data_IF_453896172264
#
_entry.id   IF_453896172264
#
_cell.length_a   1.000
_cell.length_b   1.000
_cell.length_c   1.000
_cell.angle_alpha   90.00
_cell.angle_beta   90.00
_cell.angle_gamma   90.00
#
_symmetry.space_group_name_H-M   'P 1'
#
loop_
_entity.id
_entity.type
_entity.pdbx_description
1 polymer ?
#
# COMPACT_ATOMS: atom_id res chain seq x y z
N UNK A 1 -9.27 19.00 -9.18
CA UNK A 1 -9.09 17.26 -8.43
C UNK A 1 -8.54 17.34 -7.31
N UNK A 2 -9.88 17.32 -5.73
CA UNK A 2 -9.02 17.02 -4.45
C UNK A 2 -8.51 15.91 -4.15
N UNK A 3 -7.02 16.26 -3.92
CA UNK A 3 -6.38 15.11 -3.76
C UNK A 3 -6.48 14.33 -2.25
N UNK A 4 -6.58 13.48 -1.91
CA UNK A 4 -6.82 12.97 -0.88
C UNK A 4 -5.48 13.08 0.15
N UNK A 5 -5.78 13.25 1.65
CA UNK A 5 -4.84 14.02 2.16
C UNK A 5 -3.25 12.83 2.57
N UNK A 6 -2.01 13.16 2.32
CA UNK A 6 -0.85 12.30 2.03
C UNK A 6 -0.68 11.37 3.11
N UNK A 7 -1.45 11.97 4.36
CA UNK A 7 -0.71 11.68 6.08
C UNK A 7 -2.18 11.37 6.19
N UNK A 8 -2.43 10.53 7.54
CA UNK A 8 -3.52 10.86 8.50
C UNK A 8 -2.91 11.22 9.94
N UNK A 9 -3.06 12.61 9.93
CA UNK A 9 -1.75 13.22 11.04
C UNK A 9 -2.56 13.38 12.49
N UNK A 10 -3.81 13.77 12.18
CA UNK A 10 -5.38 13.82 13.57
C UNK A 10 -6.46 14.17 12.63
N UNK A 11 -7.24 13.77 13.99
CA UNK A 11 -8.67 14.20 13.57
C UNK A 11 -9.17 15.54 13.23
N UNK A 12 -9.99 16.24 12.26
CA UNK A 12 -10.37 17.22 11.81
C UNK A 12 -11.38 17.68 13.06
N UNK A 13 -11.53 17.41 14.35
CA UNK A 13 -12.50 17.66 15.13
C UNK A 13 -12.24 17.80 16.79
N UNK A 14 -11.32 17.28 17.12
CA UNK A 14 -10.42 17.01 18.29
C UNK A 14 -9.37 16.80 18.23
N UNK A 15 -8.52 17.24 17.23
CA UNK A 15 -6.92 17.10 16.72
C UNK A 15 -6.31 15.68 17.62
N UNK A 16 -6.90 14.58 17.88
CA UNK A 16 -6.70 13.39 18.53
C UNK A 16 -5.53 12.73 17.14
N UNK A 17 -4.60 12.30 17.77
CA UNK A 17 -3.47 11.22 16.36
C UNK A 17 -3.53 9.97 16.52
N UNK A 18 -4.53 9.18 17.75
CA UNK A 18 -4.60 7.95 17.83
C UNK A 18 -6.32 7.44 16.94
N UNK A 19 -6.36 6.22 16.28
CA UNK A 19 -7.11 5.20 15.68
C UNK A 19 -7.93 6.34 14.94
N UNK A 20 -7.57 7.29 13.86
CA UNK A 20 -7.54 7.70 12.51
C UNK A 20 -8.00 6.85 11.61
N UNK A 21 -9.47 7.86 11.18
CA UNK A 21 -10.08 6.85 9.88
C UNK A 21 -10.33 7.81 9.35
N UNK A 22 -10.43 8.11 8.01
CA UNK A 22 -10.97 8.69 6.63
C UNK A 22 -12.66 8.66 6.35
N UNK A 23 -13.53 9.89 5.85
CA UNK A 23 -14.83 9.66 5.82
C UNK A 23 -14.76 8.25 4.72
N UNK A 24 -15.45 7.19 4.81
CA UNK A 24 -15.73 6.45 4.22
C UNK A 24 -16.21 6.58 2.55
N UNK A 25 -16.98 7.53 2.46
CA UNK A 25 -18.00 8.37 1.30
C UNK A 25 -17.05 9.11 0.71
N UNK A 26 -16.48 10.16 1.27
CA UNK A 26 -15.42 11.13 0.16
C UNK A 26 -13.65 10.96 0.78
N UNK A 27 -13.36 10.20 1.56
CA UNK A 27 -12.46 9.85 2.23
C UNK A 27 -11.46 11.26 2.74
N UNK A 28 -12.07 12.58 2.21
CA UNK A 28 -11.63 13.98 2.79
C UNK A 28 -11.56 14.49 3.93
N UNK A 29 -12.18 13.93 5.41
CA UNK A 29 -11.92 14.02 6.12
C UNK A 29 -11.52 13.44 6.92
N UNK A 30 -11.32 13.97 7.73
CA UNK A 30 -10.46 12.17 9.06
C UNK A 30 -10.88 12.43 10.52
N UNK A 31 -10.93 11.48 11.16
CA UNK A 31 -11.85 11.23 11.98
C UNK A 31 -11.06 10.55 12.89
N UNK A 32 -11.22 10.56 14.46
CA UNK A 32 -11.02 9.13 15.34
C UNK A 32 -11.86 8.31 15.70
N UNK A 33 -12.87 8.71 15.88
CA UNK A 33 -14.22 8.15 16.05
C UNK A 33 -15.88 8.31 15.55
N UNK A 34 -16.59 7.36 15.60
CA UNK A 34 -17.97 8.21 14.82
C UNK A 34 -18.39 9.24 15.47
N UNK A 35 -18.15 9.39 17.18
CA UNK A 35 -18.49 10.93 17.52
C UNK A 35 -18.30 11.85 17.13
N UNK A 36 -16.84 11.58 16.58
CA UNK A 36 -15.99 12.60 15.97
C UNK A 36 -16.92 12.98 14.53
N UNK A 37 -17.01 12.09 14.10
CA UNK A 37 -17.85 12.28 12.65
C UNK A 37 -19.20 12.92 12.46
N UNK A 38 -19.91 12.66 13.56
CA UNK A 38 -21.33 13.09 13.72
C UNK A 38 -21.25 14.68 14.33
N UNK A 39 -19.97 15.05 15.22
CA UNK A 39 -19.91 16.20 15.67
C UNK A 39 -19.77 17.09 14.03
N UNK A 40 -18.58 16.70 12.84
CA UNK A 40 -18.84 17.23 11.97
C UNK A 40 -19.71 17.34 10.73
N UNK A 41 -20.56 16.31 10.88
CA UNK A 41 -21.55 16.13 10.02
C UNK A 41 -22.46 17.43 9.52
N UNK A 42 -22.75 17.86 10.41
CA UNK A 42 -23.89 19.12 10.07
C UNK A 42 -23.03 20.17 9.32
N UNK A 43 -21.78 19.93 9.09
CA UNK A 43 -21.33 20.84 8.14
C UNK A 43 -20.73 19.97 6.91
N UNK A 44 -19.67 19.34 7.21
CA UNK A 44 -19.01 17.79 6.33
C UNK A 44 -20.46 17.66 5.46
N UNK A 45 -21.54 17.32 5.25
CA UNK A 45 -22.07 16.41 4.86
C UNK A 45 -22.85 17.06 3.73
N UNK A 46 -22.49 18.57 3.48
CA UNK A 46 -23.01 18.82 2.11
C UNK A 46 -21.48 18.98 1.55
N UNK A 47 -20.48 19.17 2.22
CA UNK A 47 -19.54 19.10 0.92
C UNK A 47 -18.89 17.13 0.96
N UNK A 48 -19.61 16.20 1.10
CA UNK A 48 -19.26 15.14 1.50
C UNK A 48 -20.29 14.68 0.72
N UNK A 49 -21.86 15.64 0.31
CA UNK A 49 -22.60 14.60 -0.97
C UNK A 49 -22.05 15.54 -2.08
N UNK A 50 -21.32 16.63 -2.41
CA UNK A 50 -20.82 17.20 -3.25
C UNK A 50 -20.81 16.11 -4.51
N UNK A 51 -21.13 16.26 -6.11
CA UNK A 51 -20.42 15.72 -7.55
C UNK A 51 -19.39 15.67 -7.36
N UNK A 52 -18.80 16.54 -6.93
CA UNK A 52 -16.91 16.77 -6.99
C UNK A 52 -16.31 15.31 -5.75
N UNK A 53 -17.07 14.37 -6.02
CA UNK A 53 -16.51 13.26 -4.90
C UNK A 53 -15.06 12.83 -5.72
N UNK A 54 -14.33 12.60 -4.57
CA UNK A 54 -12.51 12.25 -5.01
C UNK A 54 -13.19 10.90 -5.46
N UNK A 55 -13.05 10.43 -6.70
CA UNK A 55 -13.40 8.89 -7.35
C UNK A 55 -12.54 8.04 -6.89
N UNK A 56 -12.58 6.57 -6.10
CA UNK A 56 -12.15 6.17 -5.57
C UNK A 56 -11.57 4.93 -6.73
N UNK A 57 -10.58 5.13 -7.49
CA UNK A 57 -9.98 4.02 -8.72
C UNK A 57 -9.35 3.10 -7.36
N UNK A 58 -10.73 1.62 -8.30
CA UNK A 58 -9.75 -0.10 -7.91
C UNK A 58 -8.97 -0.16 -8.33
N UNK A 59 -7.75 0.17 -8.27
CA UNK A 59 -6.57 -0.48 -8.52
C UNK A 59 -6.38 -1.58 -8.85
N UNK A 60 -7.33 -2.76 -8.55
CA UNK A 60 -7.12 -4.27 -8.98
C UNK A 60 -7.72 -3.88 -10.46
N UNK A 61 -8.66 -3.32 -10.93
CA UNK A 61 -8.88 -3.58 -12.39
C UNK A 61 -7.90 -3.19 -13.24
N UNK A 62 -6.88 -2.04 -12.67
CA UNK A 62 -5.83 -1.36 -13.84
C UNK A 62 -4.59 -2.13 -13.28
N UNK A 63 -4.33 -3.59 -12.57
CA UNK A 63 -3.30 -4.09 -12.10
C UNK A 63 -2.78 -4.78 -13.67
N UNK A 64 -3.67 -5.53 -14.83
CA UNK A 64 -2.99 -5.52 -15.55
C UNK A 64 -2.13 -4.71 -16.54
N UNK A 65 -2.74 -3.47 -16.37
CA UNK A 65 -2.12 -2.16 -17.15
C UNK A 65 -1.09 -1.57 -16.87
N UNK A 66 -1.12 -1.49 -15.44
CA UNK A 66 0.12 -1.19 -14.37
C UNK A 66 1.26 -2.21 -14.60
N UNK A 67 0.70 -3.58 -14.40
CA UNK A 67 2.23 -4.42 -14.61
C UNK A 67 2.60 -4.34 -16.02
N UNK A 68 1.79 -4.83 -16.99
CA UNK A 68 2.56 -4.23 -18.28
C UNK A 68 3.20 -2.82 -18.70
N UNK A 69 2.83 -1.87 -18.13
CA UNK A 69 3.97 -0.35 -18.10
C UNK A 69 4.62 -0.69 -17.44
N UNK A 70 4.93 -1.77 -16.25
CA UNK A 70 6.31 -1.40 -15.22
C UNK A 70 7.32 -2.46 -16.13
N UNK A 71 6.53 -3.45 -16.47
CA UNK A 71 7.06 -4.92 -17.67
C UNK A 71 8.11 -4.06 -18.98
N UNK A 72 6.96 -3.46 -19.48
CA UNK A 72 7.34 -2.64 -20.43
C UNK A 72 8.77 -1.71 -20.54
N UNK A 73 8.29 -0.58 -19.76
CA UNK A 73 10.09 0.13 -18.91
C UNK A 73 10.77 -0.29 -18.38
N UNK A 74 10.99 -1.28 -17.51
CA UNK A 74 11.42 -2.56 -17.38
C UNK A 74 12.68 -3.01 -18.94
N UNK A 75 11.93 -3.39 -19.77
CA UNK A 75 12.74 -3.93 -21.29
C UNK A 75 13.16 -2.30 -21.85
N UNK A 76 12.21 -1.39 -21.74
CA UNK A 76 12.83 -0.05 -22.58
C UNK A 76 14.01 0.63 -21.63
N UNK A 77 13.60 0.88 -20.51
CA UNK A 77 14.73 1.08 -19.84
C UNK A 77 16.03 0.15 -19.74
N UNK A 78 16.93 0.74 -20.83
CA UNK A 78 18.46 -0.11 -20.75
C UNK A 78 18.83 -0.12 -19.22
N UNK A 79 19.48 -1.55 -19.12
CA UNK A 79 19.38 -2.35 -17.33
C UNK A 79 20.52 -1.43 -16.94
N UNK A 80 19.92 -0.51 -15.96
CA UNK A 80 20.69 -0.08 -15.11
C UNK A 80 20.72 -0.60 -14.27
N UNK A 81 20.38 -1.81 -13.74
CA UNK A 81 20.99 -3.07 -12.61
C UNK A 81 21.02 -4.21 -13.62
N UNK A 82 22.32 -4.86 -14.35
CA UNK A 82 22.07 -6.49 -14.26
C UNK A 82 21.10 -7.05 -13.53
N UNK A 83 20.17 -7.75 -14.46
CA UNK A 83 19.65 -8.70 -13.74
C UNK A 83 20.39 -9.73 -12.75
N UNK A 84 19.84 -9.61 -11.42
CA UNK A 84 20.39 -10.32 -10.49
C UNK A 84 20.61 -12.19 -10.84
N UNK A 85 21.83 -12.55 -10.56
CA UNK A 85 22.10 -13.74 -11.35
C UNK A 85 20.42 -14.71 -11.16
N UNK A 86 20.23 -14.71 -9.77
CA UNK A 86 19.58 -15.35 -9.35
C UNK A 86 18.01 -15.58 -10.18
N UNK A 87 17.57 -14.33 -11.09
CA UNK A 87 16.41 -14.12 -11.57
C UNK A 87 17.13 -15.15 -13.03
N UNK A 88 17.99 -15.41 -13.61
CA UNK A 88 18.09 -16.36 -14.82
C UNK A 88 18.13 -17.94 -14.32
N UNK A 89 18.43 -18.18 -12.66
CA UNK A 89 18.79 -19.28 -12.36
C UNK A 89 17.53 -19.88 -12.06
N UNK A 90 17.29 -21.59 -12.38
CA UNK A 90 16.89 -21.87 -11.63
C UNK A 90 17.32 -22.43 -10.20
N UNK A 91 16.30 -22.62 -9.00
CA UNK A 91 16.24 -22.78 -8.14
C UNK A 91 16.38 -24.80 -7.90
N UNK A 92 18.01 -25.56 -8.00
CA UNK A 92 18.24 -26.58 -8.04
C UNK A 92 17.84 -27.35 -6.65
N UNK A 93 18.58 -26.25 -5.72
CA UNK A 93 17.45 -26.75 -3.70
C UNK A 93 17.40 -25.61 -3.13
N UNK A 94 16.00 -25.56 -2.70
CA UNK A 94 15.72 -24.71 -1.45
C UNK A 94 15.32 -25.63 -0.05
N UNK A 95 15.84 -25.43 0.44
CA UNK A 95 15.58 -26.58 1.81
C UNK A 95 13.44 -25.87 2.35
N UNK A 96 13.04 -26.83 2.56
CA UNK A 96 11.48 -26.77 3.06
C UNK A 96 11.98 -26.22 4.30
N UNK A 97 11.28 -24.61 4.66
CA UNK A 97 11.02 -24.12 5.50
C UNK A 97 10.75 -24.64 6.54
N UNK A 98 11.55 -24.87 7.92
CA UNK A 98 10.56 -25.62 8.85
C UNK A 98 9.63 -24.24 9.76
N UNK A 99 8.68 -24.94 10.05
CA UNK A 99 7.99 -23.93 10.53
C UNK A 99 8.43 -22.84 11.95
N UNK A 100 8.07 -21.95 11.62
CA UNK A 100 8.63 -20.69 12.16
C UNK A 100 8.88 -20.67 13.38
N UNK A 101 9.09 -20.86 13.93
CA UNK A 101 9.38 -20.63 15.80
C UNK A 101 9.55 -18.85 15.73
N UNK A 102 8.37 -18.33 16.94
CA UNK A 102 8.93 -17.24 17.29
C UNK A 102 9.74 -16.39 17.65
N UNK A 103 10.62 -15.72 16.75
CA UNK A 103 11.78 -14.81 16.31
C UNK A 103 11.85 -14.26 17.80
N UNK A 104 13.05 -14.50 18.18
CA UNK A 104 13.75 -13.47 19.29
C UNK A 104 13.88 -11.86 18.42
N UNK A 105 13.55 -10.54 19.58
CA UNK A 105 14.00 -9.39 18.69
C UNK A 105 15.52 -9.29 18.80
N UNK A 106 16.04 -8.42 17.38
CA UNK A 106 17.08 -8.81 16.61
C UNK A 106 17.90 -9.90 15.95
N UNK A 107 17.31 -11.12 16.12
CA UNK A 107 17.66 -12.38 15.40
C UNK A 107 17.37 -12.10 14.24
N UNK A 108 18.75 -12.58 13.02
CA UNK A 108 18.56 -12.62 11.74
C UNK A 108 18.73 -14.05 11.34
N UNK A 109 18.07 -14.19 10.17
CA UNK A 109 17.67 -15.98 10.30
C UNK A 109 18.33 -15.52 8.57
N UNK A 110 19.31 -16.48 8.42
CA UNK A 110 19.72 -16.57 7.15
C UNK A 110 19.15 -18.02 6.39
N UNK A 111 18.67 -18.31 5.34
CA UNK A 111 18.28 -18.97 4.53
C UNK A 111 18.91 -19.05 2.94
N UNK A 112 19.53 -20.12 3.05
CA UNK A 112 20.48 -20.52 1.27
C UNK A 112 19.74 -20.78 0.26
N UNK A 113 19.83 -20.84 -0.48
CA UNK A 113 18.60 -21.60 -2.01
C UNK A 113 19.97 -21.62 -2.84
N UNK A 114 20.28 -22.92 -3.31
CA UNK A 114 21.24 -23.05 -3.94
C UNK A 114 21.06 -22.81 -5.60
N UNK A 115 21.23 -21.96 -6.36
CA UNK A 115 20.95 -21.20 -8.04
C UNK A 115 21.80 -22.17 -8.62
N UNK A 116 21.23 -22.79 -9.67
CA UNK A 116 21.98 -23.05 -10.75
C UNK A 116 21.25 -22.88 -12.32
N UNK A 117 22.44 -22.95 -13.56
CA UNK A 117 22.47 -22.64 -14.63
C UNK A 117 20.87 -23.46 -15.84
N UNK A 118 20.47 -23.02 -16.74
CA UNK A 118 19.46 -24.45 -17.23
C UNK A 118 20.63 -24.62 -17.57
#
# INVERSE_FOLDING_TARGET
>A
VSVPRQALDHCDVCSSKRRLKVCSSCASAIYCSPECQAKDWKVHSSSCMAPVRSQKINLRTFYPIIAYLFDYFRRLGEPRTPLHPAIQSRILQAPVPAPKKARRPGEKVHQTAILGEE
#
